data_IF_859437914674
#
_entry.id   IF_859437914674
#
_cell.length_a   1.000
_cell.length_b   1.000
_cell.length_c   1.000
_cell.angle_alpha   90.00
_cell.angle_beta   90.00
_cell.angle_gamma   90.00
#
_symmetry.space_group_name_H-M   'P 1'
#
loop_
_entity.id
_entity.type
_entity.pdbx_description
1 polymer ?
#
# COMPACT_ATOMS: atom_id res chain seq x y z
N UNK A 1 1.58 12.83 -11.66
CA UNK A 1 0.99 13.69 -10.07
C UNK A 1 -0.42 13.83 -10.65
N UNK A 2 -1.18 12.95 -10.47
CA UNK A 2 -2.40 13.41 -10.53
C UNK A 2 -3.32 13.56 -9.78
N UNK A 3 -3.79 14.68 -9.45
CA UNK A 3 -5.00 15.78 -8.92
C UNK A 3 -5.77 15.18 -9.08
N UNK A 4 -7.19 14.61 -7.66
CA UNK A 4 -8.48 13.83 -8.22
C UNK A 4 -9.51 14.78 -7.14
N UNK A 5 -10.42 15.23 -7.81
CA UNK A 5 -11.12 16.46 -6.71
C UNK A 5 -12.01 15.37 -6.03
N UNK A 6 -12.06 15.70 -4.91
CA UNK A 6 -12.95 14.92 -3.90
C UNK A 6 -14.17 15.57 -3.99
N UNK A 7 -15.37 14.75 -3.47
CA UNK A 7 -16.64 15.18 -3.46
C UNK A 7 -16.98 16.63 -2.65
N UNK A 8 -15.88 16.60 -1.18
CA UNK A 8 -15.59 17.74 -0.33
C UNK A 8 -15.35 18.95 -0.88
N UNK A 9 -14.90 18.76 -2.42
CA UNK A 9 -13.97 20.25 -2.92
C UNK A 9 -12.52 19.78 -3.19
N UNK A 10 -12.18 19.74 -1.42
CA UNK A 10 -10.75 19.21 -1.49
C UNK A 10 -9.51 18.78 -2.37
N UNK A 11 -9.03 19.25 -2.79
CA UNK A 11 -7.87 18.41 -3.92
C UNK A 11 -6.73 17.38 -3.32
N UNK A 12 -7.34 16.49 -3.42
CA UNK A 12 -6.87 14.72 -3.42
C UNK A 12 -5.46 14.32 -4.07
N UNK A 13 -3.64 14.49 -3.94
CA UNK A 13 -3.31 14.51 -4.90
C UNK A 13 -3.17 12.58 -4.75
N UNK A 14 -3.09 12.22 -5.30
CA UNK A 14 -3.07 10.13 -6.08
C UNK A 14 -2.05 9.82 -4.97
N UNK A 15 -1.83 8.96 -4.07
CA UNK A 15 -0.33 9.12 -3.72
C UNK A 15 -0.16 9.88 -1.79
N UNK A 16 -1.27 10.19 -0.97
CA UNK A 16 -1.41 10.83 0.00
C UNK A 16 -2.04 9.80 1.22
N UNK A 17 -0.30 9.61 1.68
CA UNK A 17 -0.45 8.45 2.93
C UNK A 17 -1.38 9.48 4.24
N UNK A 18 -2.09 8.85 4.75
CA UNK A 18 -2.93 9.19 5.97
C UNK A 18 -2.54 8.44 6.95
N UNK A 19 -2.42 8.59 8.02
CA UNK A 19 -2.23 8.32 9.54
C UNK A 19 -4.08 8.38 10.07
N UNK A 20 -4.47 7.52 10.77
CA UNK A 20 -6.04 8.21 11.05
C UNK A 20 -5.54 7.97 12.95
N UNK A 21 -5.37 9.12 13.85
CA UNK A 21 -5.15 9.50 14.87
C UNK A 21 -5.97 8.88 15.83
N UNK A 22 -6.91 7.92 15.81
CA UNK A 22 -7.39 7.14 17.03
C UNK A 22 -7.38 6.16 16.99
N UNK A 23 -6.86 5.28 17.98
CA UNK A 23 -6.67 3.99 18.01
C UNK A 23 -8.00 3.21 18.07
N UNK A 24 -8.17 2.03 17.11
CA UNK A 24 -9.26 1.17 16.60
C UNK A 24 -9.29 -0.09 17.41
N UNK A 25 -10.25 -0.50 18.16
CA UNK A 25 -10.16 -2.08 18.87
C UNK A 25 -11.08 -2.60 17.62
N UNK A 26 -9.86 -3.79 16.90
CA UNK A 26 -10.47 -5.03 16.43
C UNK A 26 -10.57 -5.91 16.78
N UNK A 27 -11.01 -7.21 16.56
CA UNK A 27 -11.22 -8.17 17.33
C UNK A 27 -10.57 -8.32 19.04
N UNK A 28 -10.75 -7.18 19.96
CA UNK A 28 -10.29 -7.19 21.35
C UNK A 28 -8.83 -6.54 21.33
N UNK A 29 -8.54 -6.13 20.24
CA UNK A 29 -6.90 -5.50 20.47
C UNK A 29 -6.93 -4.14 19.55
N UNK A 30 -6.11 -3.49 19.99
CA UNK A 30 -5.66 -2.03 19.75
C UNK A 30 -4.84 -2.06 18.24
N UNK A 31 -5.67 -1.36 17.70
CA UNK A 31 -5.10 -1.37 16.19
C UNK A 31 -4.65 0.18 15.87
N UNK A 32 -3.82 0.63 15.24
CA UNK A 32 -3.60 1.70 14.36
C UNK A 32 -3.80 1.74 12.88
N UNK A 33 -5.04 2.56 12.21
CA UNK A 33 -5.24 2.32 10.86
C UNK A 33 -4.22 3.81 9.99
N UNK A 34 -3.48 3.21 9.23
CA UNK A 34 -3.01 3.97 8.11
C UNK A 34 -4.01 3.39 6.34
N UNK A 35 -4.03 4.41 5.78
CA UNK A 35 -4.26 3.96 4.34
C UNK A 35 -3.73 4.91 3.08
N UNK A 36 -4.31 5.33 1.81
CA UNK A 36 -3.55 6.03 1.01
C UNK A 36 -5.35 5.39 -0.12
N UNK A 37 -4.95 6.27 -1.09
CA UNK A 37 -5.78 6.41 -2.03
C UNK A 37 -4.49 5.51 -3.80
N UNK A 38 -4.55 4.99 -4.63
CA UNK A 38 -3.62 4.66 -4.94
C UNK A 38 -4.40 5.19 -6.39
N UNK A 39 -3.29 5.13 -7.32
CA UNK A 39 -2.97 5.96 -8.76
C UNK A 39 -5.10 5.54 -9.41
N UNK A 40 -4.99 4.12 -9.38
CA UNK A 40 -5.86 3.21 -10.24
C UNK A 40 -7.02 4.09 -9.69
N UNK A 41 -7.64 4.87 -8.30
CA UNK A 41 -8.77 4.74 -7.57
C UNK A 41 -9.10 4.40 -6.41
N UNK A 42 -8.42 2.67 -6.64
CA UNK A 42 -8.54 1.90 -5.47
C UNK A 42 -7.96 2.63 -4.01
N UNK A 43 -8.56 2.27 -3.08
CA UNK A 43 -7.94 2.10 -1.42
C UNK A 43 -7.03 1.15 -0.72
N UNK A 44 -5.69 1.58 -0.25
CA UNK A 44 -4.86 0.76 0.30
C UNK A 44 -5.06 1.19 1.58
N UNK A 45 -5.46 -0.19 2.57
CA UNK A 45 -5.62 0.16 4.19
C UNK A 45 -4.75 -0.94 4.81
N UNK A 46 -4.17 -0.20 5.79
CA UNK A 46 -3.13 -1.08 6.68
C UNK A 46 -3.33 -0.78 8.07
N UNK A 47 -3.46 -2.21 8.52
CA UNK A 47 -3.83 -2.55 10.14
C UNK A 47 -2.81 -2.64 10.70
N UNK A 48 -2.34 -1.71 11.62
CA UNK A 48 -0.83 -2.49 12.00
C UNK A 48 -1.00 -1.99 13.97
N UNK A 49 -0.56 -3.88 14.53
CA UNK A 49 -0.86 -3.56 15.83
C UNK A 49 0.21 -2.77 16.85
N UNK A 50 1.49 -2.07 15.94
CA UNK A 50 2.53 -1.17 16.57
C UNK A 50 3.48 -0.63 15.79
N UNK A 51 4.07 0.47 16.16
CA UNK A 51 4.47 1.74 15.11
C UNK A 51 4.20 2.26 14.49
N UNK A 52 2.77 2.60 14.06
CA UNK A 52 1.79 3.42 12.46
C UNK A 52 3.03 3.57 11.52
N UNK A 53 4.15 4.58 12.13
CA UNK A 53 5.08 4.88 11.33
C UNK A 53 5.61 3.94 10.49
N UNK A 54 5.93 3.20 10.80
CA UNK A 54 7.01 1.72 10.16
C UNK A 54 5.29 1.28 9.04
N UNK A 55 4.54 0.50 9.77
CA UNK A 55 3.49 0.15 9.00
C UNK A 55 3.52 0.46 7.84
N UNK A 56 4.07 1.29 6.97
CA UNK A 56 4.18 2.03 5.37
C UNK A 56 5.31 1.03 4.61
N UNK A 57 6.52 1.00 5.32
CA UNK A 57 7.84 0.16 4.65
C UNK A 57 7.61 -0.95 5.14
N UNK A 58 7.07 -1.57 6.45
CA UNK A 58 6.91 -2.97 6.31
C UNK A 58 6.07 -3.67 5.47
N UNK A 59 4.59 -2.66 5.03
CA UNK A 59 3.86 -3.38 4.45
C UNK A 59 4.50 -3.69 3.34
N UNK A 60 5.46 -2.47 2.81
CA UNK A 60 6.28 -2.37 1.49
C UNK A 60 7.46 -3.49 1.02
N UNK A 61 7.73 -4.13 2.45
CA UNK A 61 8.68 -5.40 2.47
C UNK A 61 7.87 -7.15 2.33
N UNK A 62 6.60 -6.88 2.45
CA UNK A 62 5.68 -7.89 2.98
C UNK A 62 5.37 -7.72 1.44
N UNK A 63 5.03 -6.91 0.63
CA UNK A 63 4.13 -6.98 -0.68
C UNK A 63 5.34 -7.14 -1.80
N UNK A 64 6.60 -7.25 -1.75
CA UNK A 64 7.58 -7.70 -2.37
C UNK A 64 7.58 -8.91 -2.64
N UNK A 65 7.47 -9.83 -1.47
CA UNK A 65 7.88 -11.21 -1.21
C UNK A 65 6.17 -11.36 -1.61
N UNK A 66 5.14 -10.89 -1.45
CA UNK A 66 3.50 -11.50 -2.30
C UNK A 66 3.49 -11.38 -3.82
N UNK A 67 4.16 -10.69 -4.32
CA UNK A 67 4.29 -10.46 -5.90
C UNK A 67 5.35 -11.07 -6.45
N UNK A 68 6.74 -11.53 -5.70
CA UNK A 68 7.69 -12.73 -5.94
C UNK A 68 6.99 -14.34 -6.27
N UNK A 69 6.19 -14.55 -5.21
CA UNK A 69 5.00 -15.67 -5.08
C UNK A 69 4.24 -15.50 -6.25
N UNK A 70 3.76 -14.67 -6.18
CA UNK A 70 2.19 -14.54 -7.34
C UNK A 70 3.55 -14.88 -8.97
N UNK A 71 4.40 -14.23 -8.80
CA UNK A 71 5.11 -13.80 -10.35
C UNK A 71 5.69 -15.78 -10.67
N UNK A 72 5.83 -16.06 -9.59
CA UNK A 72 6.37 -17.62 -9.70
C UNK A 72 5.15 -18.57 -10.10
N UNK A 73 4.11 -17.93 -9.21
CA UNK A 73 2.65 -19.16 -9.82
C UNK A 73 2.59 -18.90 -11.18
N UNK A 74 2.88 -17.57 -11.87
CA UNK A 74 2.49 -17.22 -13.29
C UNK A 74 2.78 -17.67 -14.61
N UNK A 75 4.35 -17.73 -14.42
CA UNK A 75 5.41 -17.92 -16.07
C UNK A 75 6.40 -18.51 -15.74
N UNK A 76 6.89 -19.65 -14.70
CA UNK A 76 7.72 -20.01 -14.98
C UNK A 76 9.31 -19.16 -14.34
N UNK A 77 10.33 -19.47 -13.57
CA UNK A 77 11.00 -19.18 -12.88
C UNK A 77 11.93 -18.16 -13.73
N UNK A 78 11.22 -17.24 -14.02
CA UNK A 78 12.61 -15.85 -14.76
C UNK A 78 13.24 -14.38 -13.81
N UNK A 79 14.15 -14.98 -13.32
CA UNK A 79 14.21 -13.80 -11.84
C UNK A 79 14.28 -13.01 -12.17
N UNK A 80 15.13 -12.12 -13.57
CA UNK A 80 15.30 -11.09 -14.13
C UNK A 80 13.53 -10.33 -14.60
N UNK A 81 12.93 -10.96 -15.18
CA UNK A 81 11.26 -10.76 -15.53
C UNK A 81 10.69 -10.25 -14.14
N UNK A 82 11.42 -11.18 -12.68
CA UNK A 82 10.18 -10.71 -11.92
C UNK A 82 10.66 -9.77 -11.09
N UNK A 83 11.88 -9.54 -10.91
CA UNK A 83 12.72 -8.10 -10.27
C UNK A 83 11.90 -6.74 -11.01
N UNK A 84 12.70 -6.58 -12.44
CA UNK A 84 12.02 -5.85 -13.25
C UNK A 84 10.04 -5.23 -13.15
N UNK A 85 9.50 -6.43 -12.59
CA UNK A 85 8.29 -6.28 -12.43
C UNK A 85 7.73 -5.81 -11.51
N UNK A 86 8.61 -6.51 -10.41
CA UNK A 86 8.66 -5.77 -8.66
C UNK A 86 8.92 -4.52 -8.71
N UNK A 87 9.93 -4.14 -9.43
CA UNK A 87 10.17 -2.43 -9.47
C UNK A 87 9.23 -1.83 -10.25
N UNK A 88 8.75 -1.81 -11.04
CA UNK A 88 7.73 -1.42 -11.46
C UNK A 88 6.34 -1.06 -10.91
N UNK A 89 5.85 -1.89 -10.55
CA UNK A 89 5.01 -2.12 -9.73
C UNK A 89 5.10 -1.22 -8.49
N UNK A 90 5.79 -1.66 -7.68
CA UNK A 90 6.30 -0.85 -6.55
C UNK A 90 6.64 1.08 -6.77
N UNK A 91 7.02 1.26 -8.07
CA UNK A 91 6.65 2.94 -8.48
C UNK A 91 5.54 3.14 -9.22
N UNK A 92 4.52 2.65 -9.12
CA UNK A 92 3.08 2.68 -9.51
C UNK A 92 2.15 2.50 -8.50
N UNK A 93 2.14 1.57 -7.49
CA UNK A 93 1.66 1.27 -6.15
C UNK A 93 1.45 1.90 -4.66
N UNK A 94 3.23 2.51 -4.94
CA UNK A 94 3.21 3.24 -3.96
C UNK A 94 2.44 4.75 -3.99
N UNK A 95 1.77 5.29 -2.82
CA UNK A 95 1.85 6.48 -2.10
C UNK A 95 3.07 6.52 -1.76
#
# INVERSE_FOLDING_TARGET
>A
MLVVQGADGHLWYAGQYRHYNKIVLINGQYCHLSGCRLQNGDFLIIVSFNRPQEARDDYAQRWQIEMCFKAMKSGGFDIEKHILQIWNVSKNRYC
#
